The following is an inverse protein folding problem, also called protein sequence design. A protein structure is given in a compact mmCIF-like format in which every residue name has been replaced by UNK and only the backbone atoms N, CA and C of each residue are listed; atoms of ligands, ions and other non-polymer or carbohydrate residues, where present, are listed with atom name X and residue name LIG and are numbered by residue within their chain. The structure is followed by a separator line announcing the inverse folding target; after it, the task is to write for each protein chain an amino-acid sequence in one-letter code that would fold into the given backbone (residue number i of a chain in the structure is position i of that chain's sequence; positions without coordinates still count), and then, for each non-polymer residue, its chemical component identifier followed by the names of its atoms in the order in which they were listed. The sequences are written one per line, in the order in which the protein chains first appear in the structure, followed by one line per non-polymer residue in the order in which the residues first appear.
data_IF_764161916929
#
_entry.id   IF_764161916929
#
_cell.length_a   1.000
_cell.length_b   1.000
_cell.length_c   1.000
_cell.angle_alpha   90.00
_cell.angle_beta   90.00
_cell.angle_gamma   90.00
#
_symmetry.space_group_name_H-M   'P 1'
#
loop_
_entity.id
_entity.type
_entity.pdbx_description
1 polymer ?
#
# COMPACT_ATOMS: atom_id res chain seq x y z
N UNK A 1 1.89 -54.46 -2.20
CA UNK A 1 2.42 -53.59 -1.50
C UNK A 1 3.44 -52.26 -2.03
N UNK A 2 3.33 -51.43 -3.14
CA UNK A 2 4.46 -51.30 -3.55
C UNK A 2 4.89 -49.47 -2.67
N UNK A 3 6.11 -49.26 -2.15
CA UNK A 3 6.02 -48.12 -1.44
C UNK A 3 6.53 -47.30 -2.34
N UNK A 4 5.84 -46.53 -2.86
CA UNK A 4 6.39 -45.95 -4.55
C UNK A 4 7.01 -44.26 -2.88
N UNK A 5 7.97 -44.84 -2.80
CA UNK A 5 8.98 -43.37 -2.37
C UNK A 5 9.63 -42.87 -3.98
N UNK A 6 8.70 -41.84 -4.15
CA UNK A 6 9.40 -40.88 -5.61
C UNK A 6 9.78 -40.35 -5.05
N UNK A 7 11.28 -40.18 -5.10
CA UNK A 7 11.88 -38.83 -5.22
C UNK A 7 11.24 -37.43 -4.74
N UNK A 8 11.46 -37.32 -3.50
CA UNK A 8 11.62 -35.95 -3.09
C UNK A 8 13.08 -35.15 -3.43
N UNK A 9 13.18 -34.86 -3.97
CA UNK A 9 14.14 -34.14 -4.05
C UNK A 9 13.87 -32.91 -3.64
N UNK A 10 14.83 -31.96 -2.99
CA UNK A 10 14.47 -30.90 -2.24
C UNK A 10 14.72 -29.99 -3.65
N UNK A 11 15.10 -30.20 -4.89
CA UNK A 11 14.87 -29.17 -5.60
C UNK A 11 14.14 -28.93 -6.08
N UNK A 12 12.91 -30.30 -6.48
CA UNK A 12 11.34 -29.76 -6.90
C UNK A 12 10.45 -29.28 -5.70
N UNK A 13 10.90 -29.52 -4.61
CA UNK A 13 10.64 -28.75 -3.85
C UNK A 13 10.79 -27.61 -3.17
N UNK A 14 11.64 -27.20 -3.29
CA UNK A 14 12.17 -25.76 -3.80
C UNK A 14 11.07 -24.45 -5.00
N UNK A 15 11.89 -25.57 -6.34
CA UNK A 15 11.18 -24.69 -7.29
C UNK A 15 9.72 -24.85 -7.06
N UNK A 16 8.46 -25.67 -6.46
CA UNK A 16 7.14 -25.75 -6.81
C UNK A 16 6.82 -24.84 -5.62
N UNK A 17 8.02 -24.67 -4.44
CA UNK A 17 7.54 -23.10 -3.65
C UNK A 17 8.16 -21.77 -3.64
N UNK A 18 8.53 -21.94 -4.93
CA UNK A 18 8.52 -20.37 -6.02
C UNK A 18 8.03 -20.20 -6.47
N UNK A 19 7.38 -21.08 -7.24
CA UNK A 19 6.37 -20.95 -8.42
C UNK A 19 4.82 -20.90 -8.00
N UNK A 20 5.22 -20.99 -6.50
CA UNK A 20 3.64 -20.97 -5.60
C UNK A 20 3.86 -19.85 -4.72
N UNK A 21 4.78 -19.61 -4.48
CA UNK A 21 4.75 -17.79 -4.16
C UNK A 21 5.27 -17.05 -4.47
N UNK A 22 5.74 -16.97 -5.92
CA UNK A 22 4.98 -16.18 -7.01
C UNK A 22 3.94 -15.91 -7.60
N UNK A 23 3.23 -16.89 -7.67
CA UNK A 23 1.82 -17.08 -7.94
C UNK A 23 1.16 -15.95 -6.65
N UNK A 24 1.55 -16.29 -5.50
CA UNK A 24 0.72 -15.78 -4.09
C UNK A 24 1.13 -14.64 -4.26
N UNK A 25 2.24 -13.77 -4.90
CA UNK A 25 2.41 -12.51 -4.60
C UNK A 25 1.93 -12.34 -5.83
N UNK A 26 1.43 -12.49 -6.79
CA UNK A 26 1.22 -11.74 -8.03
C UNK A 26 -0.33 -11.86 -7.45
N UNK A 27 -1.39 -12.65 -6.82
CA UNK A 27 -2.42 -12.32 -6.33
C UNK A 27 -2.50 -11.22 -5.30
N UNK A 28 -1.39 -11.15 -4.66
CA UNK A 28 -1.41 -9.81 -3.64
C UNK A 28 -1.59 -8.05 -4.28
N UNK A 29 -0.57 -8.37 -5.45
CA UNK A 29 -0.92 -7.30 -6.05
C UNK A 29 -2.05 -7.02 -6.88
N UNK A 30 -2.77 -7.80 -7.38
CA UNK A 30 -3.82 -8.33 -7.81
C UNK A 30 -4.96 -7.54 -7.28
N UNK A 31 -5.15 -8.33 -5.90
CA UNK A 31 -6.45 -8.08 -5.04
C UNK A 31 -5.93 -6.23 -4.08
N UNK A 32 -5.01 -5.80 -4.10
CA UNK A 32 -3.98 -4.96 -3.19
C UNK A 32 -3.41 -4.12 -4.30
N UNK A 33 -3.63 -3.22 -5.04
CA UNK A 33 -3.07 -2.48 -6.53
C UNK A 33 -2.27 -1.73 -5.38
N UNK A 34 -2.29 -1.04 -4.27
CA UNK A 34 -1.31 -0.06 -3.77
C UNK A 34 -0.04 -0.49 -3.51
N UNK A 35 -0.37 -1.59 -3.31
CA UNK A 35 1.40 -2.35 -3.24
C UNK A 35 1.74 -2.76 -4.18
N UNK A 36 2.02 -2.24 -5.65
CA UNK A 36 2.78 -2.13 -7.30
C UNK A 36 2.99 -1.20 -6.93
N UNK A 37 2.66 0.16 -6.65
CA UNK A 37 3.11 1.98 -6.10
C UNK A 37 4.90 1.81 -4.82
N UNK A 38 4.48 0.66 -4.13
CA UNK A 38 5.86 0.27 -3.55
C UNK A 38 6.83 -0.08 -3.54
N UNK A 39 8.58 -0.13 -3.92
CA UNK A 39 9.32 -0.64 -4.31
C UNK A 39 9.29 -1.68 -3.36
N UNK A 40 9.25 -2.90 -3.85
CA UNK A 40 9.37 -4.04 -3.69
C UNK A 40 11.02 -4.36 -3.96
N UNK A 41 11.89 -4.80 -2.39
CA UNK A 41 13.34 -5.34 -2.67
C UNK A 41 13.65 -6.95 -1.84
N UNK A 42 14.02 -7.58 -2.08
CA UNK A 42 14.51 -8.99 -1.46
C UNK A 42 15.40 -8.53 -0.85
N UNK A 43 15.77 -8.84 0.99
CA UNK A 43 17.10 -8.52 1.51
C UNK A 43 17.46 -9.40 2.38
N UNK A 44 18.22 -10.14 3.16
CA UNK A 44 18.52 -10.81 3.89
C UNK A 44 18.08 -11.05 5.25
N UNK A 45 18.01 -10.06 5.44
CA UNK A 45 17.70 -9.47 6.84
C UNK A 45 16.10 -8.54 7.08
N UNK A 46 15.67 -8.35 7.69
CA UNK A 46 14.38 -7.04 7.61
C UNK A 46 14.37 -7.10 9.19
N UNK A 47 15.58 -5.82 9.69
CA UNK A 47 15.55 -4.87 11.03
C UNK A 47 14.62 -4.24 11.10
N UNK A 48 14.38 -3.63 12.80
CA UNK A 48 13.35 -2.85 12.67
C UNK A 48 13.77 -1.55 12.24
N UNK A 49 13.03 -1.04 11.73
CA UNK A 49 12.97 0.57 11.15
C UNK A 49 13.55 1.59 12.54
N UNK A 50 14.00 2.52 12.61
CA UNK A 50 14.32 3.25 13.44
C UNK A 50 13.91 5.00 12.77
N UNK A 51 13.22 5.74 13.16
CA UNK A 51 12.55 6.83 12.50
C UNK A 51 13.00 7.88 13.84
N UNK A 52 13.66 8.64 13.65
CA UNK A 52 14.19 10.27 14.29
C UNK A 52 14.08 11.32 13.81
N UNK A 53 12.64 11.58 14.86
CA UNK A 53 12.31 13.07 14.21
C UNK A 53 12.17 14.31 15.53
N UNK A 54 11.57 15.60 15.26
CA UNK A 54 11.78 16.59 16.31
C UNK A 54 11.52 15.94 17.90
N UNK A 55 10.65 14.39 17.88
CA UNK A 55 10.08 14.04 19.05
C UNK A 55 11.82 13.42 20.06
N UNK A 56 11.75 13.77 21.64
CA UNK A 56 13.04 13.10 22.17
C UNK A 56 13.28 11.64 22.00
N UNK A 57 11.68 10.67 21.76
CA UNK A 57 12.07 9.25 21.68
C UNK A 57 12.00 8.63 20.20
N UNK A 58 12.88 8.30 19.48
CA UNK A 58 12.93 7.88 17.98
C UNK A 58 12.10 6.69 18.27
N UNK A 59 10.94 6.71 17.08
CA UNK A 59 9.74 5.33 16.91
C UNK A 59 10.40 4.25 16.03
N UNK A 60 10.52 3.30 16.63
CA UNK A 60 11.24 1.99 16.05
C UNK A 60 9.52 0.95 15.67
N UNK A 61 9.69 1.13 14.44
CA UNK A 61 9.40 0.12 13.49
C UNK A 61 9.20 -1.00 13.74
N UNK A 62 8.52 -2.13 13.96
CA UNK A 62 8.78 -3.80 13.88
C UNK A 62 8.01 -4.53 12.67
N UNK A 63 9.38 -5.32 11.87
CA UNK A 63 8.77 -5.97 11.12
C UNK A 63 7.52 -6.57 10.60
N UNK A 64 6.49 -6.37 9.58
CA UNK A 64 5.44 -6.81 9.54
C UNK A 64 5.43 -8.07 9.20
N UNK A 65 5.71 -9.17 10.04
CA UNK A 65 5.71 -10.60 9.63
C UNK A 65 4.22 -11.56 9.24
N UNK A 66 4.03 -11.84 7.91
CA UNK A 66 3.20 -12.61 7.19
C UNK A 66 3.60 -14.02 7.45
N UNK A 67 2.78 -14.68 7.86
CA UNK A 67 3.11 -16.04 7.80
C UNK A 67 1.27 -17.11 7.28
N UNK A 68 1.30 -18.19 7.00
CA UNK A 68 0.54 -18.50 6.29
C UNK A 68 0.58 -19.80 5.76
N UNK A 69 -0.29 -20.80 6.03
CA UNK A 69 -0.07 -22.23 5.87
C UNK A 69 -1.20 -23.10 4.73
N UNK A 70 -0.65 -23.86 3.99
CA UNK A 70 -2.09 -24.86 3.39
C UNK A 70 -1.31 -26.07 3.45
N UNK A 71 -2.16 -26.76 2.90
CA UNK A 71 -2.31 -28.08 2.68
C UNK A 71 -2.80 -28.66 0.90
N UNK A 72 -2.19 -29.11 0.47
CA UNK A 72 -2.36 -28.96 -1.11
C UNK A 72 -2.18 -30.64 -1.26
N UNK A 73 -3.32 -30.74 -1.97
CA UNK A 73 -3.28 -32.55 -1.88
C UNK A 73 -2.67 -32.92 -3.60
N UNK A 74 -1.43 -33.51 -3.11
CA UNK A 74 -0.82 -33.86 -4.39
C UNK A 74 -1.46 -34.98 -5.17
N UNK A 75 -2.11 -35.55 -5.16
CA UNK A 75 -2.66 -36.45 -6.24
C UNK A 75 -3.78 -35.48 -6.61
N UNK A 76 -4.62 -34.88 -6.57
CA UNK A 76 -5.42 -34.07 -7.21
C UNK A 76 -4.61 -33.51 -8.38
N UNK A 77 -3.07 -32.86 -7.60
CA UNK A 77 -2.71 -31.87 -8.62
C UNK A 77 -1.94 -33.13 -9.78
N UNK A 78 -1.29 -33.91 -9.49
CA UNK A 78 -0.62 -35.16 -10.59
C UNK A 78 -2.03 -35.54 -11.46
N UNK A 79 -3.07 -35.14 -11.25
CA UNK A 79 -4.37 -35.64 -12.06
C UNK A 79 -4.83 -34.49 -12.68
N UNK A 80 -4.25 -33.21 -12.31
CA UNK A 80 -4.48 -31.90 -13.49
C UNK A 80 -5.58 -31.29 -12.73
N UNK A 81 -5.95 -31.24 -11.53
CA UNK A 81 -6.96 -30.19 -10.73
C UNK A 81 -5.91 -29.28 -10.46
N UNK A 82 -5.67 -28.57 -11.18
CA UNK A 82 -4.87 -26.94 -10.50
C UNK A 82 -6.06 -26.07 -10.09
N UNK A 83 -7.10 -26.43 -10.25
CA UNK A 83 -7.82 -25.17 -9.51
C UNK A 83 -8.08 -25.34 -8.48
N UNK A 84 -7.42 -26.61 -7.78
CA UNK A 84 -7.16 -25.72 -6.28
C UNK A 84 -6.04 -25.52 -5.44
N UNK A 85 -5.06 -25.72 -6.34
CA UNK A 85 -3.80 -25.18 -6.17
C UNK A 85 -3.85 -23.15 -7.10
N UNK A 86 -4.64 -22.79 -7.56
CA UNK A 86 -5.09 -21.59 -7.91
C UNK A 86 -5.63 -20.61 -6.92
N UNK A 87 -6.83 -21.59 -6.55
CA UNK A 87 -7.70 -20.95 -5.16
C UNK A 87 -6.86 -20.66 -4.03
N UNK A 88 -5.95 -21.49 -3.77
CA UNK A 88 -5.06 -21.49 -2.30
C UNK A 88 -4.10 -20.36 -3.06
N UNK A 89 -3.43 -20.08 -3.51
CA UNK A 89 -2.61 -19.15 -4.01
C UNK A 89 -3.35 -17.61 -4.43
N UNK A 90 -4.86 -17.49 -4.57
CA UNK A 90 -5.52 -16.88 -4.74
C UNK A 90 -6.01 -16.12 -3.42
N UNK A 91 -6.52 -17.35 -2.41
CA UNK A 91 -6.44 -17.14 -1.02
C UNK A 91 -5.56 -16.42 -0.31
N UNK A 92 -4.51 -16.99 -0.53
CA UNK A 92 -2.90 -16.99 0.47
C UNK A 92 -2.55 -15.33 -0.08
N UNK A 93 -3.18 -15.02 -1.54
CA UNK A 93 -2.30 -14.25 -2.23
C UNK A 93 -3.70 -12.76 -1.19
N UNK A 94 -4.52 -12.62 -1.12
CA UNK A 94 -5.52 -11.94 -0.71
C UNK A 94 -4.71 -11.80 0.92
N UNK A 95 -4.88 -12.59 1.51
CA UNK A 95 -4.72 -12.60 3.25
C UNK A 95 -3.08 -12.26 3.01
N UNK A 96 -2.14 -12.23 2.34
CA UNK A 96 -1.19 -11.37 2.72
C UNK A 96 -1.09 -10.22 1.79
N UNK A 97 -1.76 -9.94 1.04
CA UNK A 97 -1.66 -8.70 0.78
C UNK A 97 -2.14 -7.75 1.53
N UNK A 98 -3.49 -8.22 1.89
CA UNK A 98 -4.22 -7.12 3.00
C UNK A 98 -3.15 -7.47 4.45
N UNK A 99 -2.64 -8.02 4.80
CA UNK A 99 -2.00 -8.23 6.44
C UNK A 99 -0.44 -7.47 6.00
N UNK A 100 -0.18 -6.86 4.50
CA UNK A 100 0.90 -6.01 4.20
C UNK A 100 0.08 -4.64 3.99
N UNK A 101 -0.45 -4.59 3.82
CA UNK A 101 -1.48 -3.24 3.43
C UNK A 101 -1.90 -2.29 4.86
N UNK A 102 -2.29 -3.34 5.87
CA UNK A 102 -2.66 -3.05 7.01
C UNK A 102 -1.47 -2.98 8.07
N UNK A 103 -0.58 -3.73 7.86
CA UNK A 103 0.74 -2.82 8.36
C UNK A 103 1.73 -1.83 7.70
N UNK A 104 1.53 -1.23 6.83
CA UNK A 104 1.80 -0.31 5.91
C UNK A 104 1.28 0.79 6.08
N UNK A 105 -0.03 0.67 6.67
CA UNK A 105 -1.39 1.72 7.00
C UNK A 105 -1.15 1.78 8.50
N UNK A 106 -0.70 1.37 9.07
CA UNK A 106 -0.29 0.86 11.01
C UNK A 106 0.58 2.20 11.09
N UNK A 107 1.43 1.44 10.08
CA UNK A 107 3.08 1.93 10.02
C UNK A 107 3.04 3.64 9.95
N UNK A 108 2.34 4.16 8.82
CA UNK A 108 2.14 5.01 8.34
C UNK A 108 1.56 6.03 9.76
N UNK A 109 0.49 4.99 10.29
CA UNK A 109 -0.42 6.36 10.95
C UNK A 109 0.33 6.69 12.44
N UNK A 110 1.42 5.63 12.82
CA UNK A 110 2.06 6.36 14.02
C UNK A 110 3.46 7.05 13.49
N UNK A 111 4.05 6.70 12.34
CA UNK A 111 4.99 7.74 11.85
C UNK A 111 3.90 9.53 11.62
N UNK A 112 2.82 9.48 11.16
CA UNK A 112 2.08 10.61 10.82
C UNK A 112 1.47 11.35 12.36
N UNK A 113 1.15 10.50 13.39
CA UNK A 113 0.74 10.79 14.53
C UNK A 113 2.25 11.65 15.54
N UNK A 114 3.27 10.91 15.21
CA UNK A 114 4.30 10.89 16.36
C UNK A 114 4.99 12.30 14.92
N UNK A 115 5.17 12.62 14.12
CA UNK A 115 5.66 13.95 13.46
C UNK A 115 4.67 14.66 13.59
N UNK A 116 3.11 14.71 13.69
CA UNK A 116 2.24 15.84 13.44
C UNK A 116 1.60 15.97 12.35
N UNK A 117 1.76 15.34 11.15
CA UNK A 117 1.42 15.56 10.19
C UNK A 117 -0.42 14.39 10.13
N UNK A 118 -1.08 14.68 11.01
CA UNK A 118 -2.34 14.09 11.26
C UNK A 118 -3.12 15.05 11.25
N UNK A 119 -4.30 15.32 10.59
CA UNK A 119 -5.10 16.12 10.80
C UNK A 119 -6.58 15.86 11.38
N UNK A 120 -6.81 15.99 12.36
CA UNK A 120 -7.87 15.96 13.80
C UNK A 120 -9.72 17.02 12.89
N UNK A 121 -10.37 16.04 12.02
CA UNK A 121 -11.67 16.99 11.98
C UNK A 121 -12.51 17.19 12.09
N UNK A 122 -12.23 17.35 14.17
CA UNK A 122 -12.90 17.21 14.89
C UNK A 122 -14.33 16.44 15.19
N UNK A 123 -14.66 15.74 14.63
CA UNK A 123 -15.96 15.30 13.81
C UNK A 123 -17.05 15.67 13.02
N UNK A 124 -16.11 17.20 12.31
CA UNK A 124 -16.72 17.21 11.18
C UNK A 124 -17.52 16.36 9.68
N UNK A 125 -18.43 16.39 9.56
CA UNK A 125 -18.55 15.26 8.33
C UNK A 125 -17.66 15.83 7.02
N UNK A 126 -16.78 14.77 6.08
CA UNK A 126 -16.67 15.33 4.98
C UNK A 126 -16.98 16.07 4.43
N UNK A 127 -16.34 17.32 3.84
CA UNK A 127 -16.91 18.27 2.99
C UNK A 127 -15.45 18.91 2.01
N UNK A 128 -15.75 19.43 1.18
CA UNK A 128 -14.78 20.24 -0.08
C UNK A 128 -13.79 20.31 0.64
N UNK A 129 -14.40 21.76 1.95
CA UNK A 129 -13.43 22.49 2.79
C UNK A 129 -12.29 21.59 3.77
N UNK A 130 -13.02 20.03 4.04
CA UNK A 130 -12.19 19.87 4.90
C UNK A 130 -11.38 18.69 3.82
N UNK A 131 -11.34 19.04 2.65
CA UNK A 131 -10.88 18.10 1.53
C UNK A 131 -9.43 19.04 1.09
N UNK A 132 -9.63 20.28 0.81
CA UNK A 132 -8.98 21.57 1.01
C UNK A 132 -8.01 21.58 1.99
N UNK A 133 -8.41 21.63 3.27
CA UNK A 133 -7.44 21.79 4.45
C UNK A 133 -5.88 20.33 4.15
N UNK A 134 -6.81 19.50 3.74
CA UNK A 134 -6.23 18.26 4.09
C UNK A 134 -4.76 18.27 2.70
N UNK A 135 -5.56 18.95 1.89
CA UNK A 135 -4.56 19.16 0.31
C UNK A 135 -3.59 19.95 0.83
N UNK A 136 -3.74 21.10 1.25
CA UNK A 136 -2.94 22.68 1.81
C UNK A 136 -1.55 21.81 3.03
N UNK A 137 -1.83 21.05 3.78
CA UNK A 137 -1.69 20.36 4.84
C UNK A 137 -0.39 19.25 4.04
N UNK A 138 -0.78 18.76 2.75
CA UNK A 138 0.06 17.56 2.13
C UNK A 138 0.74 18.52 1.11
N UNK A 139 2.58 17.81 0.70
CA UNK A 139 3.07 18.27 -0.56
C UNK A 139 1.90 17.82 -1.60
N UNK A 140 1.92 18.23 -2.80
CA UNK A 140 1.84 18.02 -3.57
C UNK A 140 3.01 17.54 -4.86
N UNK A 141 3.11 16.65 -5.71
CA UNK A 141 4.16 16.23 -6.83
C UNK A 141 3.13 16.52 -8.35
N UNK A 142 3.60 17.05 -9.16
CA UNK A 142 2.71 17.13 -10.25
C UNK A 142 3.93 16.88 -11.71
N UNK A 143 3.51 16.10 -12.23
CA UNK A 143 3.84 15.31 -13.38
C UNK A 143 3.99 16.04 -14.47
N UNK A 144 4.38 16.08 -15.82
CA UNK A 144 4.74 16.86 -16.45
C UNK A 144 3.97 17.91 -17.87
N UNK A 145 2.60 16.93 -17.25
CA UNK A 145 1.02 17.43 -18.17
C UNK A 145 0.73 18.54 -16.98
N UNK A 146 1.63 18.62 -15.87
CA UNK A 146 0.92 19.64 -14.46
C UNK A 146 -0.18 18.77 -14.11
N UNK A 147 -0.52 17.83 -14.27
CA UNK A 147 -1.52 17.25 -13.32
C UNK A 147 -0.86 16.67 -11.91
N UNK A 148 -1.99 17.02 -10.65
CA UNK A 148 -1.88 16.40 -9.90
C UNK A 148 -1.37 14.85 -9.65
N UNK A 149 -0.42 14.34 -8.55
CA UNK A 149 -0.42 12.83 -8.76
C UNK A 149 -0.22 12.71 -6.97
N UNK A 150 -2.05 12.53 -7.13
CA UNK A 150 -2.48 12.27 -5.84
C UNK A 150 -3.52 11.20 -5.88
N UNK A 151 -3.33 10.20 -4.74
CA UNK A 151 -3.85 8.55 -4.10
C UNK A 151 -4.29 9.15 -3.02
N UNK A 152 -5.28 8.88 -2.89
CA UNK A 152 -6.00 8.41 -1.91
C UNK A 152 -6.84 7.17 -1.09
N UNK A 153 -6.16 6.48 0.16
CA UNK A 153 -6.61 5.40 0.40
C UNK A 153 -7.81 5.83 1.46
N UNK A 154 -8.90 5.04 1.28
CA UNK A 154 -10.14 4.75 1.82
C UNK A 154 -10.97 3.70 2.39
N UNK A 155 -11.88 3.84 3.60
CA UNK A 155 -12.62 3.12 3.39
C UNK A 155 -14.16 3.14 2.95
N UNK A 156 -14.31 1.90 2.18
CA UNK A 156 -15.44 1.51 1.75
C UNK A 156 -16.56 3.12 1.91
N UNK A 157 -17.03 2.69 3.34
CA UNK A 157 -18.02 3.77 3.71
C UNK A 157 -17.73 5.11 3.80
N UNK A 158 -16.50 5.27 3.75
CA UNK A 158 -15.47 7.10 3.51
C UNK A 158 -16.19 6.98 2.37
N UNK A 159 -15.59 6.56 1.50
CA UNK A 159 -15.54 6.59 -0.81
C UNK A 159 -17.18 6.98 -0.69
N UNK A 160 -17.98 6.13 -0.41
CA UNK A 160 -19.22 6.29 -0.41
C UNK A 160 -19.69 7.99 -0.31
N UNK A 161 -19.35 8.29 1.36
CA UNK A 161 -19.70 9.86 1.40
C UNK A 161 -18.77 10.60 0.35
N UNK A 162 -17.70 10.47 0.05
CA UNK A 162 -16.92 11.21 -0.73
C UNK A 162 -18.01 11.46 -2.16
N UNK A 163 -18.26 10.10 -2.93
CA UNK A 163 -18.69 10.34 -4.03
C UNK A 163 -20.50 11.15 -4.09
N UNK A 164 -20.72 11.01 -2.86
CA UNK A 164 -22.41 11.73 -2.42
C UNK A 164 -22.25 13.42 -2.33
N UNK A 165 -20.38 13.72 -2.45
CA UNK A 165 -21.06 15.14 -2.39
C UNK A 165 -21.01 16.06 -3.43
N UNK A 166 -22.11 17.06 -3.34
CA UNK A 166 -22.21 18.09 -3.99
C UNK A 166 -21.16 18.33 -5.25
N UNK A 167 -21.06 18.67 -6.53
CA UNK A 167 -20.07 19.78 -6.85
C UNK A 167 -19.79 20.69 -6.37
N UNK A 168 -19.18 21.30 -6.24
CA UNK A 168 -18.01 22.17 -5.33
C UNK A 168 -18.55 23.39 -5.96
N UNK A 169 -18.96 24.35 -5.01
CA UNK A 169 -19.50 25.97 -5.16
C UNK A 169 -18.80 26.76 -6.14
N UNK A 170 -19.04 27.87 -7.05
CA UNK A 170 -18.08 28.58 -7.57
C UNK A 170 -16.79 29.53 -6.94
N UNK A 171 -16.98 29.76 -5.39
CA UNK A 171 -16.32 29.62 -4.32
C UNK A 171 -15.63 28.83 -3.95
N UNK A 172 -15.73 27.66 -3.94
CA UNK A 172 -14.95 26.73 -3.39
C UNK A 172 -14.12 25.91 -4.49
N UNK A 173 -14.79 26.30 -6.00
CA UNK A 173 -13.88 25.98 -6.91
C UNK A 173 -12.73 27.09 -7.00
N UNK A 174 -12.75 28.21 -7.21
CA UNK A 174 -12.12 29.35 -7.04
C UNK A 174 -10.60 28.99 -6.31
N UNK A 175 -11.26 28.77 -4.55
CA UNK A 175 -10.41 28.07 -3.68
C UNK A 175 -9.42 27.34 -4.00
N UNK A 176 -10.25 25.99 -4.80
CA UNK A 176 -9.03 24.88 -4.89
C UNK A 176 -8.24 24.97 -6.42
N UNK A 177 -8.44 25.96 -7.06
CA UNK A 177 -7.83 26.57 -8.59
C UNK A 177 -6.40 27.57 -7.58
N UNK A 178 -6.60 27.98 -6.35
CA UNK A 178 -5.80 29.10 -5.90
C UNK A 178 -4.82 28.16 -5.06
N UNK A 179 -5.78 27.32 -4.58
CA UNK A 179 -4.82 26.68 -3.63
C UNK A 179 -3.58 25.43 -4.48
N UNK A 180 -4.45 25.09 -5.74
CA UNK A 180 -3.67 24.04 -6.71
C UNK A 180 -2.41 24.90 -7.33
N UNK A 181 -2.73 26.37 -7.75
CA UNK A 181 -1.52 26.85 -8.36
C UNK A 181 -0.66 27.63 -7.20
N UNK A 182 -0.41 27.71 -5.82
CA UNK A 182 -0.14 27.86 -5.35
C UNK A 182 1.39 26.46 -4.91
N UNK A 183 0.46 25.21 -5.14
CA UNK A 183 1.31 24.12 -4.73
C UNK A 183 2.20 23.88 -6.02
N UNK A 184 1.77 24.34 -7.01
CA UNK A 184 2.68 23.89 -8.47
C UNK A 184 3.86 24.70 -8.40
N UNK A 185 3.71 26.02 -8.07
CA UNK A 185 4.87 26.63 -7.83
C UNK A 185 5.79 26.20 -6.46
N UNK A 186 5.67 25.67 -5.39
CA UNK A 186 6.05 24.87 -4.22
C UNK A 186 7.59 24.20 -5.47
N UNK A 187 5.80 23.26 -5.89
CA UNK A 187 6.80 22.01 -6.41
C UNK A 187 7.54 22.34 -7.47
N UNK A 188 7.61 23.49 -8.57
CA UNK A 188 8.69 24.13 -9.38
C UNK A 188 9.74 24.73 -8.19
N UNK A 189 9.79 25.26 -7.47
CA UNK A 189 10.79 25.64 -6.30
C UNK A 189 11.01 24.72 -5.72
N UNK A 190 10.76 23.42 -5.40
CA UNK A 190 11.70 22.49 -4.46
C UNK A 190 12.55 21.61 -5.59
N UNK A 191 12.15 21.16 -7.04
CA UNK A 191 12.44 20.74 -8.29
C UNK A 191 14.18 22.01 -8.42
N UNK A 192 13.91 22.96 -8.44
CA UNK A 192 15.17 23.88 -9.00
C UNK A 192 15.95 23.99 -7.82
N UNK A 193 15.72 23.77 -6.76
CA UNK A 193 17.04 23.80 -5.45
C UNK A 193 17.48 22.20 -5.53
N UNK A 194 16.90 21.10 -5.61
CA UNK A 194 17.83 20.09 -5.91
C UNK A 194 18.32 19.77 -7.24
N UNK A 195 18.37 20.56 -8.32
CA UNK A 195 19.22 20.55 -9.16
C UNK A 195 20.65 21.25 -9.20
N UNK A 196 20.30 22.15 -8.14
CA UNK A 196 21.63 22.87 -8.00
C UNK A 196 22.44 22.26 -7.13
N UNK A 197 22.16 21.48 -6.62
CA UNK A 197 22.49 20.59 -5.11
C UNK A 197 23.71 19.31 -6.12
#
# INVERSE_FOLDING_TARGET
MIRMVLFLLAEYERSANTVFGEAVDQFALIHHPILREVQRRVVRDVRPSRISGDSEEPLELSPIEVRAEIVLDARRISEGDFGSVYLSADTLGDAKGGALVRGMVEHLGQITEQTGNSLDAGGRPFSHDLFFEMLDAMDIDFDDDGQAQLQILTTPETGTKIAALPPPTPEQQAHFDALMARKRQEHEGRRRTRRME
#
